data_IF_914307233597
#
_entry.id   IF_914307233597
#
_cell.length_a   1.000
_cell.length_b   1.000
_cell.length_c   1.000
_cell.angle_alpha   90.00
_cell.angle_beta   90.00
_cell.angle_gamma   90.00
#
_symmetry.space_group_name_H-M   'P 1'
#
loop_
_entity.id
_entity.type
_entity.pdbx_description
1 polymer ?
#
# COMPACT_ATOMS: atom_id res chain seq x y z
N UNK A 1 59.83 -42.73 8.99
CA UNK A 1 58.36 -43.51 8.18
C UNK A 1 57.34 -42.91 9.05
N UNK A 2 57.49 -42.07 10.13
CA UNK A 2 56.53 -41.85 11.03
C UNK A 2 56.48 -40.24 10.80
N UNK A 3 56.90 -39.15 9.53
CA UNK A 3 56.57 -38.11 9.20
C UNK A 3 55.28 -37.97 8.44
N UNK A 4 55.75 -39.09 7.30
CA UNK A 4 54.54 -38.93 6.38
C UNK A 4 53.25 -39.73 7.12
N UNK A 5 53.02 -40.37 8.07
CA UNK A 5 51.69 -40.68 8.92
C UNK A 5 51.15 -39.48 9.08
N UNK A 6 51.76 -38.51 10.22
CA UNK A 6 51.84 -37.40 10.22
C UNK A 6 50.77 -36.62 9.33
N UNK A 7 51.64 -36.22 8.72
CA UNK A 7 51.40 -35.36 7.40
C UNK A 7 49.78 -35.76 6.78
N UNK A 8 49.76 -37.18 6.41
CA UNK A 8 48.51 -38.04 6.12
C UNK A 8 47.17 -37.75 7.12
N UNK A 9 47.69 -37.52 8.09
CA UNK A 9 46.52 -37.39 9.82
C UNK A 9 46.23 -36.14 9.40
N UNK A 10 46.80 -34.94 9.32
CA UNK A 10 46.89 -33.30 8.93
C UNK A 10 45.66 -33.20 8.30
N UNK A 11 45.75 -33.90 6.56
CA UNK A 11 45.29 -33.75 5.48
C UNK A 11 44.02 -34.53 5.51
N UNK A 12 43.85 -35.30 6.42
CA UNK A 12 42.42 -35.83 6.66
C UNK A 12 41.48 -35.40 7.41
N UNK A 13 41.91 -34.89 8.41
CA UNK A 13 41.36 -33.80 9.75
C UNK A 13 41.10 -32.45 8.53
N UNK A 14 42.34 -31.88 7.76
CA UNK A 14 41.45 -30.81 6.98
C UNK A 14 40.63 -31.08 6.46
N UNK A 15 40.36 -31.65 5.58
CA UNK A 15 39.20 -32.62 5.12
C UNK A 15 37.84 -32.60 5.31
N UNK A 16 37.98 -33.35 6.73
CA UNK A 16 36.89 -33.33 7.59
C UNK A 16 36.40 -32.05 7.57
N UNK A 17 37.13 -31.19 8.83
CA UNK A 17 36.93 -29.80 8.59
C UNK A 17 36.11 -29.11 7.83
N UNK A 18 36.43 -28.84 6.53
CA UNK A 18 35.95 -28.12 5.69
C UNK A 18 34.77 -28.93 4.71
N UNK A 19 34.47 -30.31 5.28
CA UNK A 19 33.39 -30.87 5.00
C UNK A 19 32.41 -30.83 5.92
N UNK A 20 32.80 -30.57 7.37
CA UNK A 20 32.03 -29.93 8.39
C UNK A 20 31.64 -28.29 7.86
N UNK A 21 32.38 -27.85 8.09
CA UNK A 21 32.22 -25.99 7.44
C UNK A 21 31.18 -26.12 6.15
N UNK A 22 31.41 -27.21 5.25
CA UNK A 22 29.95 -26.55 4.38
C UNK A 22 29.17 -27.13 4.37
N UNK A 23 28.66 -28.29 5.02
CA UNK A 23 27.55 -28.90 5.76
C UNK A 23 26.59 -27.24 6.69
N UNK A 24 27.56 -27.17 7.60
CA UNK A 24 26.89 -26.35 8.47
C UNK A 24 26.32 -25.15 7.47
N UNK A 25 27.13 -24.48 6.40
CA UNK A 25 27.27 -23.25 5.76
C UNK A 25 26.15 -23.58 4.98
N UNK A 26 25.72 -25.27 4.01
CA UNK A 26 24.66 -25.41 2.98
C UNK A 26 23.35 -25.17 4.05
N UNK A 27 23.28 -25.66 5.73
CA UNK A 27 21.99 -25.81 6.37
C UNK A 27 21.05 -24.33 6.81
N UNK A 28 22.11 -23.19 6.96
CA UNK A 28 21.36 -21.80 6.46
C UNK A 28 20.88 -21.12 5.34
N UNK A 29 21.01 -22.02 4.25
CA UNK A 29 20.87 -21.41 3.08
C UNK A 29 19.39 -21.57 3.00
N UNK A 30 18.89 -22.97 3.31
CA UNK A 30 17.59 -23.66 2.83
C UNK A 30 16.69 -23.02 3.50
N UNK A 31 16.77 -22.18 4.97
CA UNK A 31 15.58 -22.01 5.39
C UNK A 31 15.63 -20.46 5.30
N UNK A 32 16.03 -19.62 4.34
CA UNK A 32 16.00 -18.37 4.37
C UNK A 32 15.02 -17.76 3.19
N UNK A 33 15.31 -18.56 2.47
CA UNK A 33 14.23 -18.20 0.97
C UNK A 33 12.47 -18.53 1.05
N UNK A 34 12.24 -19.30 1.51
CA UNK A 34 10.69 -19.68 1.76
C UNK A 34 10.16 -18.54 3.25
N UNK A 35 10.99 -17.85 3.94
CA UNK A 35 10.72 -16.97 4.96
C UNK A 35 10.39 -16.03 4.31
N UNK A 36 11.17 -15.33 3.19
CA UNK A 36 10.96 -14.18 2.14
C UNK A 36 9.78 -14.12 1.68
N UNK A 37 9.35 -14.87 0.82
CA UNK A 37 8.51 -15.35 -0.09
C UNK A 37 6.91 -15.38 0.27
N UNK A 38 6.90 -15.93 1.43
CA UNK A 38 5.62 -15.78 2.42
C UNK A 38 5.50 -14.68 2.75
N UNK A 39 6.09 -13.29 2.97
CA UNK A 39 5.77 -11.82 2.94
C UNK A 39 5.09 -11.33 1.68
N UNK A 40 5.16 -12.03 0.55
CA UNK A 40 4.32 -11.38 -0.76
C UNK A 40 2.86 -11.36 0.20
N UNK A 41 2.92 -10.14 0.58
CA UNK A 41 1.40 -9.09 1.06
C UNK A 41 0.28 -9.83 1.12
N UNK A 42 0.23 -10.18 2.49
CA UNK A 42 -1.48 -9.98 3.04
C UNK A 42 -1.79 -8.26 2.65
N UNK A 43 -2.80 -8.51 1.91
CA UNK A 43 -2.97 -7.41 1.48
C UNK A 43 -4.41 -7.24 2.33
N UNK A 44 -4.61 -6.93 3.51
CA UNK A 44 -5.28 -6.62 4.26
C UNK A 44 -6.03 -5.29 3.77
N UNK A 45 -6.75 -5.29 2.53
CA UNK A 45 -7.77 -4.21 2.46
C UNK A 45 -8.78 -3.44 3.20
N UNK A 46 -8.19 -3.14 4.71
CA UNK A 46 -9.02 -2.16 5.70
C UNK A 46 -9.86 -1.49 4.49
N UNK A 47 -10.73 -1.15 4.37
CA UNK A 47 -11.45 -0.18 3.30
C UNK A 47 -10.96 1.28 4.25
N UNK A 48 -9.96 2.17 3.93
CA UNK A 48 -9.63 2.98 4.79
C UNK A 48 -10.45 4.06 4.60
N UNK A 49 -11.35 4.88 5.01
CA UNK A 49 -11.81 6.16 4.97
C UNK A 49 -11.03 6.68 5.26
N UNK A 50 -10.67 8.19 4.10
CA UNK A 50 -9.82 9.27 4.30
C UNK A 50 -10.18 10.29 5.18
N UNK A 51 -11.15 11.04 4.49
CA UNK A 51 -12.30 11.45 5.25
C UNK A 51 -13.75 11.80 5.20
N UNK A 52 -14.75 12.17 5.93
CA UNK A 52 -15.79 12.21 5.68
C UNK A 52 -16.60 13.52 6.23
N UNK A 53 -16.98 14.39 5.21
CA UNK A 53 -17.90 15.77 5.51
C UNK A 53 -19.25 15.33 5.35
N UNK A 54 -20.35 14.92 6.22
CA UNK A 54 -21.82 15.03 5.80
C UNK A 54 -22.68 16.41 6.63
N UNK A 55 -21.87 17.49 6.80
CA UNK A 55 -22.44 19.04 6.73
C UNK A 55 -22.21 19.70 5.80
N UNK A 56 -23.36 20.37 5.33
CA UNK A 56 -23.78 21.48 3.91
C UNK A 56 -24.26 22.23 4.78
N UNK A 57 -22.83 23.67 4.60
CA UNK A 57 -23.16 24.35 5.46
C UNK A 57 -23.60 25.98 4.41
N UNK A 58 -23.80 24.87 2.69
CA UNK A 58 -24.50 26.61 1.99
C UNK A 58 -25.86 26.55 2.24
N UNK A 59 -25.72 28.15 2.33
CA UNK A 59 -27.29 28.78 3.17
C UNK A 59 -28.54 28.79 2.30
N UNK A 60 -28.05 28.38 0.85
CA UNK A 60 -29.39 28.32 0.23
C UNK A 60 -30.12 26.69 -0.11
N UNK A 61 -29.46 25.99 0.70
CA UNK A 61 -29.75 24.09 0.84
C UNK A 61 -31.13 23.94 1.91
N UNK A 62 -30.35 24.85 2.79
CA UNK A 62 -31.22 24.85 4.34
C UNK A 62 -32.92 24.87 4.16
N UNK A 63 -33.42 25.52 2.64
CA UNK A 63 -34.94 25.88 2.70
C UNK A 63 -35.28 25.15 1.65
N UNK A 64 -34.93 23.64 0.96
CA UNK A 64 -35.17 22.87 0.09
C UNK A 64 -35.44 21.45 1.01
N UNK A 65 -36.21 21.54 1.29
CA UNK A 65 -37.34 20.22 2.62
C UNK A 65 -37.51 18.93 1.34
N UNK A 66 -37.56 18.97 0.17
CA UNK A 66 -37.93 17.65 -0.73
C UNK A 66 -37.16 17.77 -1.55
N UNK A 67 -35.89 17.87 -1.68
CA UNK A 67 -34.58 17.05 -2.82
C UNK A 67 -34.35 16.22 -2.24
N UNK A 68 -34.29 14.73 -2.63
CA UNK A 68 -33.35 13.60 -2.57
C UNK A 68 -31.94 13.77 -3.24
N UNK A 69 -31.63 13.14 -2.12
CA UNK A 69 -29.94 13.32 -2.17
C UNK A 69 -29.65 12.39 -2.92
N UNK A 70 -28.40 13.01 -4.22
CA UNK A 70 -27.76 12.61 -5.22
C UNK A 70 -26.56 11.69 -4.57
N UNK A 71 -25.95 10.34 -4.71
CA UNK A 71 -24.66 10.00 -4.43
C UNK A 71 -23.99 9.94 -5.72
N UNK A 72 -23.20 10.51 -5.69
CA UNK A 72 -22.16 10.82 -7.20
C UNK A 72 -21.30 10.36 -6.89
N UNK A 73 -20.87 9.10 -7.30
CA UNK A 73 -19.24 8.11 -6.98
C UNK A 73 -18.56 7.96 -8.34
N UNK A 74 -17.05 8.63 -7.85
CA UNK A 74 -16.05 8.81 -9.02
C UNK A 74 -14.80 8.45 -8.40
N UNK A 75 -14.56 6.94 -9.22
CA UNK A 75 -13.10 6.42 -9.28
C UNK A 75 -12.21 7.74 -9.69
N UNK A 76 -11.06 7.64 -8.85
CA UNK A 76 -10.17 8.07 -9.70
C UNK A 76 -8.70 7.15 -9.46
N UNK A 77 -7.75 7.87 -9.81
CA UNK A 77 -6.24 7.38 -9.74
C UNK A 77 -5.37 8.46 -10.00
N UNK A 78 -3.87 8.57 -9.48
CA UNK A 78 -2.89 9.16 -9.63
C UNK A 78 -2.17 9.41 -11.23
N UNK A 79 -2.42 10.37 -11.72
CA UNK A 79 -1.95 11.03 -12.69
C UNK A 79 -1.99 12.59 -12.80
N UNK A 80 -1.01 12.90 -13.87
CA UNK A 80 -1.14 14.18 -13.95
C UNK A 80 -1.64 15.13 -13.69
N UNK A 81 -2.66 14.85 -14.49
CA UNK A 81 -4.16 15.83 -14.35
C UNK A 81 -5.49 15.37 -13.66
N UNK A 82 -5.22 14.88 -13.07
CA UNK A 82 -5.95 14.15 -11.39
C UNK A 82 -6.74 15.42 -10.84
N UNK A 83 -5.77 15.92 -10.19
CA UNK A 83 -5.80 17.58 -9.83
C UNK A 83 -7.02 18.53 -10.98
N UNK A 84 -6.22 18.89 -11.57
CA UNK A 84 -7.53 20.01 -12.35
C UNK A 84 -8.51 19.06 -13.30
N UNK A 85 -9.00 17.82 -13.16
CA UNK A 85 -9.87 17.22 -13.67
C UNK A 85 -11.22 17.13 -12.56
N UNK A 86 -10.66 16.95 -10.81
CA UNK A 86 -11.51 17.10 -9.70
C UNK A 86 -11.82 18.29 -9.39
N UNK A 87 -10.76 19.30 -9.38
CA UNK A 87 -11.02 20.62 -9.62
C UNK A 87 -12.33 21.10 -10.10
N UNK A 88 -12.41 21.07 -11.54
CA UNK A 88 -13.25 20.82 -12.92
C UNK A 88 -14.60 20.35 -12.27
N UNK A 89 -14.56 18.92 -12.13
CA UNK A 89 -15.84 18.45 -11.49
C UNK A 89 -16.36 18.81 -10.29
N UNK A 90 -15.48 19.28 -9.45
CA UNK A 90 -15.93 20.00 -8.12
C UNK A 90 -16.52 20.89 -7.88
N UNK A 91 -16.05 21.95 -8.97
CA UNK A 91 -16.74 23.14 -9.40
C UNK A 91 -18.21 23.52 -9.51
N UNK A 92 -18.36 22.50 -10.73
CA UNK A 92 -19.45 21.87 -10.96
C UNK A 92 -20.49 21.46 -9.96
N UNK A 93 -20.10 20.33 -9.20
CA UNK A 93 -20.73 19.90 -8.63
C UNK A 93 -21.44 20.65 -7.25
N UNK A 94 -20.37 22.09 -7.04
CA UNK A 94 -21.25 22.64 -6.29
C UNK A 94 -22.23 23.41 -6.19
N UNK A 95 -22.68 23.44 -7.81
CA UNK A 95 -23.62 24.11 -8.22
C UNK A 95 -25.37 23.15 -7.84
N UNK A 96 -25.18 21.86 -7.84
CA UNK A 96 -25.83 20.66 -7.49
C UNK A 96 -26.47 20.98 -6.15
N UNK A 97 -27.77 21.04 -5.93
CA UNK A 97 -28.10 20.98 -4.60
C UNK A 97 -28.60 19.57 -4.05
N UNK A 98 -28.62 18.85 -2.81
CA UNK A 98 -28.59 17.98 -2.02
C UNK A 98 -27.54 16.66 -2.87
N UNK A 99 -26.81 16.58 -2.86
CA UNK A 99 -25.38 15.53 -3.51
C UNK A 99 -24.27 15.65 -2.53
N UNK A 100 -24.00 14.02 -2.74
CA UNK A 100 -22.96 13.58 -1.41
C UNK A 100 -21.95 13.04 -2.70
N UNK A 101 -20.75 13.63 -2.38
CA UNK A 101 -19.46 13.45 -3.35
C UNK A 101 -18.63 12.20 -2.88
N UNK A 102 -18.80 11.01 -3.63
CA UNK A 102 -17.86 9.87 -2.85
C UNK A 102 -16.94 9.81 -3.97
N UNK A 103 -15.30 10.16 -3.27
CA UNK A 103 -14.19 9.93 -4.42
C UNK A 103 -13.83 8.66 -4.12
N UNK A 104 -13.50 7.68 -4.51
CA UNK A 104 -12.81 6.53 -4.53
C UNK A 104 -11.37 6.75 -5.26
N UNK A 105 -10.53 6.95 -4.81
CA UNK A 105 -8.72 7.16 -4.84
C UNK A 105 -8.32 5.71 -4.83
N UNK A 106 -7.86 5.35 -6.48
CA UNK A 106 -7.33 3.86 -5.95
C UNK A 106 -5.63 4.40 -5.94
N UNK A 107 -5.46 4.34 -4.69
CA UNK A 107 -4.58 4.46 -3.78
C UNK A 107 -4.35 4.21 -2.85
N UNK A 108 -3.31 3.27 -2.14
CA UNK A 108 -3.18 2.61 -0.97
C UNK A 108 -2.70 3.57 0.13
N UNK A 109 -3.15 4.43 -0.04
CA UNK A 109 -2.49 5.78 0.94
C UNK A 109 -3.74 6.94 0.63
N UNK A 110 -4.08 7.40 1.71
CA UNK A 110 -4.80 8.78 1.47
C UNK A 110 -4.00 9.47 0.74
N UNK A 111 -4.28 10.11 -0.31
CA UNK A 111 -3.58 11.24 -0.91
C UNK A 111 -3.80 12.61 -0.25
N UNK A 112 -2.98 13.35 -0.30
CA UNK A 112 -3.23 14.91 0.05
C UNK A 112 -3.51 15.70 -1.05
N UNK A 113 -2.94 15.58 -2.21
CA UNK A 113 -3.85 16.32 -3.32
C UNK A 113 -5.13 16.30 -3.29
N UNK A 114 -5.97 14.78 -3.24
CA UNK A 114 -6.67 14.77 -3.25
C UNK A 114 -7.80 15.37 -2.33
N UNK A 115 -7.29 14.94 -1.02
CA UNK A 115 -8.03 15.08 0.44
C UNK A 115 -7.69 17.13 0.20
N UNK A 116 -6.65 17.44 -0.39
CA UNK A 116 -6.76 18.91 -0.52
C UNK A 116 -8.05 19.94 -0.86
N UNK A 117 -8.36 19.05 -2.35
CA UNK A 117 -9.39 19.57 -2.92
C UNK A 117 -10.61 19.35 -2.01
N UNK A 118 -10.88 17.76 -1.58
CA UNK A 118 -12.02 18.01 -1.15
C UNK A 118 -12.57 19.01 0.18
N UNK A 119 -11.60 19.33 0.97
CA UNK A 119 -12.17 20.65 1.86
C UNK A 119 -12.39 21.66 1.98
N UNK A 120 -11.51 22.13 0.70
CA UNK A 120 -12.33 23.38 -0.58
C UNK A 120 -13.76 23.17 -0.90
N UNK A 121 -14.46 22.41 -1.05
CA UNK A 121 -15.73 21.71 -1.73
C UNK A 121 -16.91 21.52 -0.60
#
# INVERSE_FOLDING_TARGET
MRFVKDIKSIFIMSLLINAALFIIFWSDVELGLEAVFQRAIKLQVKNKVCDVNLNDDRPYISNKTDLKMIYYVTPTYPRPEQTPELTRLAHTLMHVPSIHWIVADDQPVCSDQVLSILRYV
#
